data_IF_061643491814
#
_entry.id   IF_061643491814
#
_cell.length_a   1.000
_cell.length_b   1.000
_cell.length_c   1.000
_cell.angle_alpha   90.00
_cell.angle_beta   90.00
_cell.angle_gamma   90.00
#
_symmetry.space_group_name_H-M   'P 1'
#
loop_
_entity.id
_entity.type
_entity.pdbx_description
1 polymer ?
#
# COMPACT_ATOMS: atom_id res chain seq x y z
N UNK A 1 7.02 -9.81 -6.95
CA UNK A 1 5.91 -8.07 -6.12
C UNK A 1 5.01 -9.36 -5.23
N UNK A 2 4.71 -8.22 -4.14
CA UNK A 2 3.99 -8.32 -2.94
C UNK A 2 3.32 -7.24 -2.50
N UNK A 3 2.06 -7.29 -1.71
CA UNK A 3 1.08 -6.31 -1.48
C UNK A 3 0.99 -6.34 0.15
N UNK A 4 1.25 -4.78 -0.01
CA UNK A 4 1.13 -4.04 1.63
C UNK A 4 0.27 -2.86 1.78
N UNK A 5 -0.24 -2.53 2.88
CA UNK A 5 -1.09 -1.99 2.98
C UNK A 5 -0.42 -0.91 4.78
N UNK A 6 -0.32 -0.11 5.02
CA UNK A 6 -0.09 1.12 6.25
C UNK A 6 0.99 0.38 7.21
N UNK A 7 2.11 0.10 6.47
CA UNK A 7 3.10 -1.02 7.53
C UNK A 7 3.84 0.34 7.96
N UNK A 8 4.06 1.82 8.01
CA UNK A 8 4.66 3.06 8.12
C UNK A 8 3.96 3.74 9.70
N UNK A 9 2.28 3.41 9.61
CA UNK A 9 1.52 4.28 10.90
C UNK A 9 0.61 3.11 11.69
N UNK A 10 -0.01 3.50 12.62
CA UNK A 10 -0.71 3.12 13.24
C UNK A 10 -1.94 2.97 12.75
N UNK A 11 -2.85 1.91 12.89
CA UNK A 11 -4.47 1.98 12.37
C UNK A 11 -4.81 1.20 13.35
N UNK A 12 -5.80 1.70 14.05
CA UNK A 12 -6.79 1.17 14.74
C UNK A 12 -7.35 -0.16 14.27
N UNK A 13 -7.19 -1.27 15.28
CA UNK A 13 -6.95 -3.10 15.23
C UNK A 13 -6.75 -3.72 14.27
N UNK A 14 -5.65 -3.00 13.98
CA UNK A 14 -4.53 -3.62 12.89
C UNK A 14 -3.10 -3.74 13.46
N UNK A 15 -3.14 -3.74 14.19
CA UNK A 15 -1.68 -4.04 15.50
C UNK A 15 -1.35 -5.42 14.63
N UNK A 16 -1.94 -6.10 15.29
CA UNK A 16 -0.22 -7.63 14.48
C UNK A 16 -0.35 -7.28 13.06
N UNK A 17 -1.48 -7.29 12.18
CA UNK A 17 -1.18 -7.28 10.93
C UNK A 17 -0.65 -6.22 10.39
N UNK A 18 -0.39 -4.78 10.78
CA UNK A 18 0.18 -3.71 11.16
C UNK A 18 2.07 -4.39 10.89
N UNK A 19 2.24 -4.78 11.87
CA UNK A 19 4.14 -5.63 12.30
C UNK A 19 3.94 -6.49 11.12
N UNK A 20 3.21 -7.41 10.98
CA UNK A 20 3.11 -8.35 9.73
C UNK A 20 3.62 -7.61 8.29
N UNK A 21 3.07 -6.67 8.18
CA UNK A 21 3.15 -5.64 6.92
C UNK A 21 4.67 -5.28 6.92
N UNK A 22 5.12 -4.51 8.11
CA UNK A 22 6.32 -3.69 8.20
C UNK A 22 7.44 -4.82 8.03
N UNK A 23 7.21 -6.23 8.56
CA UNK A 23 8.38 -7.05 8.26
C UNK A 23 8.42 -7.48 6.75
N UNK A 24 7.25 -7.57 6.15
CA UNK A 24 7.19 -7.74 4.67
C UNK A 24 7.72 -6.51 3.93
N UNK A 25 7.46 -5.51 4.02
CA UNK A 25 7.74 -4.48 3.14
C UNK A 25 9.44 -4.23 4.07
N UNK A 26 10.26 -5.02 4.92
CA UNK A 26 11.54 -4.80 5.69
C UNK A 26 11.90 -5.93 4.59
N UNK A 27 11.54 -7.20 4.39
CA UNK A 27 11.99 -8.25 3.32
C UNK A 27 12.10 -7.91 2.46
N UNK A 28 11.77 -6.70 1.61
CA UNK A 28 11.15 -6.74 -0.12
C UNK A 28 13.25 -6.04 -0.71
N UNK A 29 13.51 -5.00 0.36
CA UNK A 29 14.88 -4.51 0.22
C UNK A 29 15.61 -5.51 0.66
N UNK A 30 15.85 -6.72 1.44
CA UNK A 30 16.70 -7.77 1.51
C UNK A 30 16.91 -8.65 0.57
N UNK A 31 15.63 -8.96 0.00
CA UNK A 31 15.30 -9.55 -0.90
C UNK A 31 16.30 -9.11 -2.57
N UNK A 32 16.02 -7.93 -2.22
CA UNK A 32 16.31 -6.53 -3.79
C UNK A 32 17.40 -7.15 -4.05
N UNK A 33 18.07 -6.83 -2.45
CA UNK A 33 19.44 -7.07 -2.55
C UNK A 33 20.14 -7.97 -3.01
N UNK A 34 19.72 -9.17 -2.07
CA UNK A 34 19.99 -10.73 -2.37
C UNK A 34 20.00 -11.39 -3.59
N UNK A 35 19.10 -10.84 -4.45
CA UNK A 35 18.62 -11.18 -5.97
C UNK A 35 18.95 -10.74 -6.84
N UNK A 36 19.44 -9.24 -6.86
CA UNK A 36 19.40 -8.37 -7.49
C UNK A 36 20.97 -8.74 -9.02
N UNK A 37 21.73 -9.09 -8.40
CA UNK A 37 23.03 -10.06 -9.09
C UNK A 37 22.46 -10.91 -9.93
N UNK A 38 21.49 -11.53 -9.43
CA UNK A 38 20.73 -12.56 -10.54
C UNK A 38 19.59 -11.87 -11.17
N UNK A 39 20.01 -11.00 -11.50
CA UNK A 39 18.49 -10.04 -12.50
C UNK A 39 17.19 -9.88 -12.32
N UNK A 40 17.26 -10.58 -10.78
CA UNK A 40 15.66 -10.61 -10.25
C UNK A 40 15.14 -9.14 -9.14
N UNK A 41 13.94 -8.85 -9.79
CA UNK A 41 13.93 -7.39 -9.17
C UNK A 41 12.77 -7.48 -8.12
N UNK A 42 12.57 -7.32 -6.79
CA UNK A 42 12.01 -7.37 -6.04
C UNK A 42 10.89 -6.08 -5.57
N UNK A 43 9.87 -6.04 -5.50
CA UNK A 43 9.20 -4.79 -5.14
C UNK A 43 7.77 -5.14 -4.27
N UNK A 44 7.54 -4.15 -3.42
CA UNK A 44 6.09 -4.00 -3.38
C UNK A 44 5.22 -3.28 -3.75
N UNK A 45 3.54 -3.17 -3.31
CA UNK A 45 3.11 -2.39 -3.94
C UNK A 45 2.11 -1.66 -2.41
N UNK A 46 2.26 -1.08 -2.13
CA UNK A 46 1.47 -0.50 -0.63
C UNK A 46 0.04 0.00 -1.02
N UNK A 47 -0.90 -0.58 -1.20
CA UNK A 47 -2.23 -0.46 -1.36
C UNK A 47 -2.95 0.25 -0.39
N UNK A 48 -3.94 1.37 -1.12
CA UNK A 48 -5.04 1.93 -0.12
C UNK A 48 -6.56 1.05 -0.24
N UNK A 49 -7.15 1.23 0.27
CA UNK A 49 -8.29 0.07 0.77
C UNK A 49 -9.13 -0.09 -0.07
N UNK A 50 -9.10 -1.28 -0.38
CA UNK A 50 -9.74 -1.93 -1.45
C UNK A 50 -10.77 -2.75 -0.80
N UNK A 51 -12.22 -2.99 -1.38
CA UNK A 51 -13.32 -4.33 -1.23
C UNK A 51 -12.48 -5.81 -0.87
N UNK A 52 -11.78 -5.94 -0.74
CA UNK A 52 -11.61 -7.36 0.06
C UNK A 52 -11.63 -8.23 0.87
N UNK A 53 -11.80 -9.83 1.11
CA UNK A 53 -12.43 -10.70 1.94
C UNK A 53 -11.35 -10.61 3.24
N UNK A 54 -10.59 -9.95 3.06
CA UNK A 54 -9.34 -9.95 3.43
C UNK A 54 -9.43 -8.74 4.54
N UNK A 55 -9.93 -7.16 4.00
CA UNK A 55 -10.13 -6.39 4.28
C UNK A 55 -11.52 -5.90 5.33
N UNK A 56 -12.41 -7.31 5.19
CA UNK A 56 -13.22 -7.38 6.05
C UNK A 56 -13.42 -7.73 7.38
N UNK A 57 -12.35 -8.32 7.08
CA UNK A 57 -11.45 -9.15 8.87
C UNK A 57 -10.88 -8.13 9.36
N UNK A 58 -10.53 -6.79 9.03
CA UNK A 58 -10.06 -5.58 9.91
C UNK A 58 -11.13 -4.70 10.95
N UNK A 59 -11.29 -4.77 12.08
CA UNK A 59 -12.29 -4.03 12.19
C UNK A 59 -12.53 -2.80 11.88
N UNK A 60 -13.65 -2.04 12.19
CA UNK A 60 -13.98 -0.75 11.75
C UNK A 60 -13.52 -0.71 10.30
N UNK A 61 -13.54 -1.79 9.27
CA UNK A 61 -13.30 -1.37 7.74
C UNK A 61 -14.25 -0.36 7.19
N UNK A 62 -15.25 -0.36 7.48
CA UNK A 62 -16.15 0.83 6.67
C UNK A 62 -15.81 1.74 7.00
N UNK A 63 -15.19 2.46 8.39
CA UNK A 63 -15.06 3.42 8.63
C UNK A 63 -13.71 3.82 7.80
N UNK A 64 -12.09 2.83 8.12
CA UNK A 64 -10.98 2.98 7.36
C UNK A 64 -11.45 3.27 5.82
N UNK A 65 -12.73 2.33 5.04
CA UNK A 65 -12.86 2.68 3.71
C UNK A 65 -13.45 3.85 3.31
N UNK A 66 -14.18 4.96 4.39
CA UNK A 66 -14.38 5.77 4.19
C UNK A 66 -13.54 7.13 4.64
N UNK A 67 -12.92 6.69 5.30
CA UNK A 67 -11.98 7.76 6.12
C UNK A 67 -10.94 8.22 5.00
N UNK A 68 -10.50 7.06 4.47
CA UNK A 68 -9.12 6.79 3.17
C UNK A 68 -10.05 7.84 2.03
N UNK A 69 -11.08 7.42 1.67
CA UNK A 69 -11.43 8.46 0.28
C UNK A 69 -11.98 9.72 1.02
N UNK A 70 -12.36 10.41 1.95
CA UNK A 70 -12.74 11.51 2.32
C UNK A 70 -11.17 12.19 2.81
N UNK A 71 -9.88 11.76 2.69
CA UNK A 71 -9.04 12.49 3.35
C UNK A 71 -7.91 12.08 2.21
N UNK A 72 -7.96 10.99 1.15
CA UNK A 72 -6.57 10.98 0.17
C UNK A 72 -7.01 12.43 -0.58
N UNK A 73 -5.72 12.76 -1.36
CA UNK A 73 -5.54 13.77 -1.82
C UNK A 73 -6.92 13.96 -3.29
N UNK A 74 -6.98 12.58 -3.60
CA UNK A 74 -7.56 12.42 -5.49
C UNK A 74 -9.13 12.15 -4.71
N UNK A 75 -9.66 12.00 -3.53
CA UNK A 75 -10.99 12.13 -2.77
C UNK A 75 -11.66 10.98 -3.25
N UNK A 76 -10.82 9.45 -3.29
CA UNK A 76 -11.31 8.81 -3.87
C UNK A 76 -10.78 7.61 -3.04
N UNK A 77 -11.56 6.53 -2.91
CA UNK A 77 -10.18 4.77 -2.86
C UNK A 77 -9.89 5.03 -4.44
N UNK A 78 -8.51 3.84 -4.53
CA UNK A 78 -8.05 2.79 -5.14
C UNK A 78 -9.39 1.93 -5.47
N UNK A 79 -9.06 0.67 -6.61
CA UNK A 79 -9.57 -0.21 -7.06
C UNK A 79 -8.94 -1.05 -7.47
N UNK A 80 -9.09 -2.00 -7.80
CA UNK A 80 -8.59 -3.26 -8.86
C UNK A 80 -7.60 -2.70 -10.12
N UNK A 81 -8.03 -2.42 -10.50
CA UNK A 81 -7.51 -1.61 -11.96
C UNK A 81 -6.69 -0.58 -11.67
N UNK A 82 -6.47 0.36 -10.40
CA UNK A 82 -5.73 1.25 -9.81
C UNK A 82 -3.97 0.34 -9.25
N UNK A 83 -4.56 -0.51 -8.58
CA UNK A 83 -3.65 -1.52 -8.57
C UNK A 83 -2.91 -2.42 -9.33
N UNK A 84 -3.88 -3.10 -9.95
CA UNK A 84 -3.51 -4.11 -11.31
C UNK A 84 -1.95 -3.35 -12.77
N UNK A 85 -2.67 -2.02 -12.99
CA UNK A 85 -1.89 -1.45 -13.98
C UNK A 85 -0.91 -1.04 -12.98
N UNK A 86 -0.78 -0.89 -11.72
CA UNK A 86 1.03 -0.80 -11.13
C UNK A 86 1.38 -1.81 -11.32
N UNK A 87 0.59 -2.92 -10.63
CA UNK A 87 1.62 -4.26 -11.05
C UNK A 87 1.74 -4.88 -12.00
N UNK A 88 0.80 -4.76 -13.14
CA UNK A 88 1.42 -4.62 -14.65
C UNK A 88 2.95 -3.80 -14.99
N UNK A 89 3.00 -2.34 -14.50
CA UNK A 89 4.49 -1.68 -14.97
C UNK A 89 5.33 -2.05 -13.65
N UNK A 90 5.36 -2.59 -12.62
CA UNK A 90 6.17 -2.90 -12.14
C UNK A 90 6.67 -4.31 -12.35
N UNK A 91 6.07 -5.14 -13.16
CA UNK A 91 6.40 -6.73 -13.44
C UNK A 91 6.57 -6.31 -14.87
N UNK A 92 7.11 -5.43 -16.01
CA UNK A 92 7.07 -5.26 -16.76
C UNK A 92 8.58 -4.83 -16.87
N UNK A 93 9.25 -4.98 -18.39
CA UNK A 93 10.15 -4.52 -18.69
C UNK A 93 10.60 -2.69 -18.57
N UNK A 94 9.58 -2.44 -18.45
CA UNK A 94 9.44 -0.93 -18.33
C UNK A 94 9.87 -0.75 -17.03
N UNK A 95 9.79 -1.14 -15.97
CA UNK A 95 10.43 -1.58 -14.55
C UNK A 95 11.42 -1.97 -14.67
N UNK A 96 12.41 -2.13 -15.32
CA UNK A 96 13.79 -2.51 -15.62
C UNK A 96 14.25 -1.75 -14.25
N UNK A 97 14.75 -0.77 -13.95
CA UNK A 97 15.37 -0.07 -13.25
C UNK A 97 14.68 -0.51 -11.87
N UNK A 98 13.77 -1.00 -11.42
CA UNK A 98 13.12 -0.75 -10.16
C UNK A 98 13.09 -2.04 -9.54
N UNK A 99 13.79 -1.62 -8.40
CA UNK A 99 13.95 -2.43 -7.29
C UNK A 99 13.94 -2.32 -5.78
N UNK A 100 13.65 -3.12 -5.00
CA UNK A 100 13.81 -2.38 -3.91
C UNK A 100 12.78 -1.38 -3.33
N UNK A 101 11.15 -1.37 -4.01
CA UNK A 101 10.68 0.07 -4.10
C UNK A 101 9.74 -0.62 -3.30
N UNK A 102 8.73 0.78 -2.80
CA UNK A 102 7.79 0.31 -2.03
C UNK A 102 7.03 1.18 -2.69
N UNK A 103 5.94 0.89 -3.53
CA UNK A 103 5.45 1.72 -4.90
C UNK A 103 3.99 2.11 -4.04
N UNK A 104 3.69 3.27 -3.69
CA UNK A 104 2.03 3.58 -3.27
C UNK A 104 1.57 3.69 -4.04
N UNK A 105 -0.05 2.84 -4.01
CA UNK A 105 -1.20 3.38 -4.88
C UNK A 105 -1.91 3.67 -3.60
N UNK A 106 -2.28 4.92 -3.50
CA UNK A 106 -3.48 5.04 -2.44
C UNK A 106 -4.09 6.05 -2.37
N UNK A 107 -3.79 7.06 -3.58
CA UNK A 107 -4.69 8.51 -4.14
C UNK A 107 -4.00 9.53 -3.21
N UNK A 108 -2.76 9.20 -2.84
CA UNK A 108 -1.70 10.30 -2.44
C UNK A 108 -2.15 9.83 -0.88
N UNK A 109 -2.61 9.34 0.20
CA UNK A 109 -3.08 8.73 0.88
C UNK A 109 -1.91 8.74 2.36
N UNK A 110 -0.76 8.36 1.89
CA UNK A 110 0.12 8.25 2.44
C UNK A 110 1.02 9.61 3.32
N UNK A 111 0.62 10.32 1.86
CA UNK A 111 1.25 11.67 2.34
C UNK A 111 -0.07 12.59 3.27
N UNK A 112 -0.67 12.41 3.54
CA UNK A 112 -1.70 13.72 4.12
C UNK A 112 -1.01 12.93 5.47
N UNK A 113 -0.24 14.79 6.35
CA UNK A 113 -0.36 15.14 7.77
C UNK A 113 -1.12 15.31 8.44
N UNK A 114 -2.37 15.97 8.25
CA UNK A 114 -3.48 16.96 8.76
C UNK A 114 -5.04 16.06 7.92
N UNK A 115 -6.03 16.01 8.91
CA UNK A 115 -6.93 15.87 7.81
C UNK A 115 -7.65 17.36 8.04
N UNK A 116 -8.47 17.48 6.40
CA UNK A 116 -9.00 18.29 6.23
C UNK A 116 -9.94 19.00 7.86
N UNK A 117 -10.18 20.10 7.53
CA UNK A 117 -10.91 20.71 9.05
C UNK A 117 -11.91 20.84 8.51
N UNK A 118 -12.79 20.72 7.10
CA UNK A 118 -14.13 20.53 6.68
C UNK A 118 -14.37 18.87 7.29
N UNK A 119 -13.52 18.51 7.21
CA UNK A 119 -13.81 16.22 7.59
C UNK A 119 -14.06 16.37 9.25
N UNK A 120 -14.03 17.27 10.28
CA UNK A 120 -13.63 16.80 11.66
C UNK A 120 -14.84 17.48 12.19
N UNK A 121 -16.37 16.75 11.78
CA UNK A 121 -17.59 16.93 12.45
C UNK A 121 -17.79 15.22 12.85
#
# INVERSE_FOLDING_TARGET
ITLSYEANKAIPNYNVMGVCKAALESSVKYLARDLGAKGIRVNAISAGPIKTLAASAIGDAKFLYKWNADHSFLKRNVDNIDVGNSALYLLSDMAGGVTGEIHYVDAGYNKVGMPDPKNIS
#
